data_IF_381164395226
#
_entry.id   IF_381164395226
#
_cell.length_a   1.000
_cell.length_b   1.000
_cell.length_c   1.000
_cell.angle_alpha   90.00
_cell.angle_beta   90.00
_cell.angle_gamma   90.00
#
_symmetry.space_group_name_H-M   'P 1'
#
loop_
_entity.id
_entity.type
_entity.pdbx_description
1 polymer ?
#
# COMPACT_ATOMS: atom_id res chain seq x y z
N UNK A 1 5.84 -18.61 10.87
CA UNK A 1 5.84 -19.06 9.97
C UNK A 1 7.25 -18.69 8.74
N UNK A 2 7.28 -20.05 8.01
CA UNK A 2 8.83 -19.74 6.80
C UNK A 2 8.80 -19.01 6.35
N UNK A 3 9.94 -18.37 6.12
CA UNK A 3 10.11 -16.84 5.42
C UNK A 3 9.71 -16.96 4.41
N UNK A 4 9.66 -17.55 3.29
CA UNK A 4 9.20 -18.09 1.84
C UNK A 4 7.67 -18.17 2.12
N UNK A 5 7.01 -18.22 2.78
CA UNK A 5 5.71 -18.87 2.92
C UNK A 5 4.99 -17.41 3.12
N UNK A 6 5.76 -16.36 3.98
CA UNK A 6 5.30 -14.86 4.31
C UNK A 6 6.00 -13.90 2.97
N UNK A 7 7.06 -14.44 2.42
CA UNK A 7 7.16 -13.70 1.12
C UNK A 7 6.08 -14.02 -0.19
N UNK A 8 5.69 -15.22 -0.34
CA UNK A 8 4.87 -15.55 -0.98
C UNK A 8 3.15 -14.35 -0.85
N UNK A 9 2.41 -13.98 0.33
CA UNK A 9 1.73 -13.40 0.87
C UNK A 9 1.97 -12.13 0.26
N UNK A 10 2.96 -11.50 0.88
CA UNK A 10 3.62 -10.21 0.21
C UNK A 10 3.57 -9.85 -1.27
N UNK A 11 4.15 -11.20 -2.16
CA UNK A 11 4.21 -10.71 -3.60
C UNK A 11 2.91 -10.84 -4.21
N UNK A 12 2.00 -11.84 -3.65
CA UNK A 12 0.25 -11.82 -3.74
C UNK A 12 -0.68 -10.29 -3.47
N UNK A 13 0.11 -10.08 -2.45
CA UNK A 13 -0.44 -8.62 -1.99
C UNK A 13 -0.11 -7.40 -2.80
N UNK A 14 1.20 -7.32 -3.47
CA UNK A 14 1.45 -6.48 -4.47
C UNK A 14 1.29 -7.01 -5.98
N UNK A 15 0.45 -8.09 -6.41
CA UNK A 15 -0.25 -8.08 -7.54
C UNK A 15 -1.41 -7.11 -7.05
N UNK A 16 -2.62 -8.15 -6.11
CA UNK A 16 -3.81 -7.41 -5.96
C UNK A 16 -3.55 -5.79 -5.72
N UNK A 17 -2.81 -5.28 -5.06
CA UNK A 17 -2.58 -3.69 -4.94
C UNK A 17 -2.21 -3.08 -6.44
N UNK A 18 -1.28 -3.85 -7.24
CA UNK A 18 -1.28 -3.38 -8.21
C UNK A 18 -2.70 -3.26 -9.39
N UNK A 19 -3.16 -4.54 -9.46
CA UNK A 19 -4.55 -4.34 -9.80
C UNK A 19 -5.77 -3.61 -9.50
N UNK A 20 -5.55 -3.51 -7.93
CA UNK A 20 -6.52 -2.75 -7.21
C UNK A 20 -6.19 -0.94 -7.74
N UNK A 21 -5.14 -0.07 -7.69
CA UNK A 21 -4.45 0.82 -8.33
C UNK A 21 -4.39 1.29 -9.49
N UNK A 22 -4.57 0.17 -10.38
CA UNK A 22 -5.04 0.72 -12.14
C UNK A 22 -6.19 0.62 -12.26
N UNK A 23 -7.37 -0.20 -11.00
CA UNK A 23 -9.05 0.18 -11.35
C UNK A 23 -9.25 1.79 -10.35
N UNK A 24 -8.14 1.97 -9.26
CA UNK A 24 -8.11 3.55 -8.72
C UNK A 24 -8.40 4.46 -9.28
N UNK A 25 -7.42 4.38 -10.31
CA UNK A 25 -6.80 5.59 -11.04
C UNK A 25 -8.00 6.03 -11.79
N UNK A 26 -9.22 5.40 -12.30
CA UNK A 26 -10.11 5.62 -12.92
C UNK A 26 -11.06 6.10 -12.26
N UNK A 27 -11.26 6.14 -10.80
CA UNK A 27 -12.52 6.35 -10.13
C UNK A 27 -11.71 7.70 -9.30
N UNK A 28 -10.24 7.66 -9.19
CA UNK A 28 -9.72 8.66 -8.29
C UNK A 28 -10.11 10.09 -8.52
N UNK A 29 -10.01 10.04 -10.18
CA UNK A 29 -10.01 11.58 -10.44
C UNK A 29 -11.40 12.51 -10.02
N UNK A 30 -12.22 11.39 -10.16
CA UNK A 30 -13.32 11.90 -9.92
C UNK A 30 -14.25 11.77 -8.13
N UNK A 31 -13.83 11.51 -7.08
CA UNK A 31 -13.76 10.79 -6.07
C UNK A 31 -12.25 11.77 -5.24
N UNK A 32 -12.96 12.71 -3.97
CA UNK A 32 -11.81 13.02 -3.26
C UNK A 32 -11.79 11.84 -2.85
N UNK A 33 -9.63 12.35 -2.24
CA UNK A 33 -9.31 11.12 -1.88
C UNK A 33 -9.67 10.72 -0.36
N UNK A 34 -9.78 11.33 0.60
CA UNK A 34 -10.99 10.95 1.59
C UNK A 34 -12.11 10.53 1.95
N UNK A 35 -12.95 10.91 0.65
CA UNK A 35 -14.23 9.93 0.50
C UNK A 35 -13.68 8.73 -0.04
N UNK A 36 -12.90 8.18 -0.77
CA UNK A 36 -12.53 7.24 -1.49
C UNK A 36 -11.47 6.88 -0.76
N UNK A 37 -10.80 6.76 0.59
CA UNK A 37 -9.98 6.22 1.47
C UNK A 37 -11.35 5.67 2.57
N UNK A 38 -12.38 6.52 3.27
CA UNK A 38 -13.50 6.00 3.77
C UNK A 38 -14.41 5.17 3.29
N UNK A 39 -14.94 5.27 1.92
CA UNK A 39 -15.81 4.44 1.43
C UNK A 39 -15.60 3.12 1.07
N UNK A 40 -14.35 2.78 0.41
CA UNK A 40 -13.07 1.55 0.58
C UNK A 40 -13.22 0.95 1.87
N UNK A 41 -12.59 1.80 2.91
CA UNK A 41 -12.29 1.64 3.78
C UNK A 41 -13.38 0.82 4.56
N UNK A 42 -14.47 1.27 4.80
CA UNK A 42 -15.66 1.24 5.39
C UNK A 42 -16.29 -0.26 4.94
N UNK A 43 -16.24 -0.49 3.59
CA UNK A 43 -16.79 -1.75 2.82
C UNK A 43 -15.80 -2.47 3.10
N UNK A 44 -14.54 -2.68 3.48
CA UNK A 44 -13.42 -3.36 3.99
C UNK A 44 -13.79 -4.00 5.21
N UNK A 45 -13.89 -2.75 6.17
CA UNK A 45 -14.07 -2.96 7.59
C UNK A 45 -15.10 -4.01 7.75
N UNK A 46 -16.46 -3.87 7.04
CA UNK A 46 -18.00 -4.59 7.02
C UNK A 46 -17.27 -6.26 6.78
N UNK A 47 -16.39 -6.10 5.55
CA UNK A 47 -15.80 -7.97 5.38
C UNK A 47 -14.95 -8.32 6.31
N UNK A 48 -13.77 -7.27 6.87
CA UNK A 48 -12.85 -7.72 7.62
C UNK A 48 -13.94 -8.42 9.26
N UNK A 49 -14.96 -7.47 9.96
CA UNK A 49 -15.27 -7.76 10.75
C UNK A 49 -16.56 -8.66 10.72
N UNK A 50 -17.08 -8.90 9.66
CA UNK A 50 -17.68 -10.49 9.57
C UNK A 50 -16.61 -11.76 9.10
N UNK A 51 -15.63 -11.63 8.68
CA UNK A 51 -14.81 -12.38 8.74
C UNK A 51 -14.10 -13.09 10.14
N UNK A 52 -13.90 -11.89 10.61
CA UNK A 52 -13.09 -12.07 12.51
C UNK A 52 -14.64 -12.70 12.93
N UNK A 53 -15.85 -12.46 12.64
CA UNK A 53 -16.88 -13.21 13.82
C UNK A 53 -17.36 -14.52 13.12
N UNK A 54 -16.96 -14.85 11.94
CA UNK A 54 -17.32 -16.53 11.34
C UNK A 54 -15.79 -17.05 11.68
N UNK A 55 -14.67 -16.46 11.75
CA UNK A 55 -13.61 -17.24 12.30
C UNK A 55 -13.12 -17.18 14.09
N UNK A 56 -14.04 -16.56 14.70
CA UNK A 56 -14.07 -16.69 15.97
C UNK A 56 -12.86 -15.77 16.65
N UNK A 57 -12.39 -14.88 16.55
CA UNK A 57 -11.81 -14.17 17.07
C UNK A 57 -11.91 -12.90 18.11
N UNK A 58 -11.18 -13.25 19.26
CA UNK A 58 -11.74 -12.47 20.30
C UNK A 58 -10.73 -11.40 20.35
N UNK A 59 -11.49 -10.39 20.31
CA UNK A 59 -11.09 -8.97 20.98
C UNK A 59 -10.81 -8.48 22.44
N UNK A 60 -11.35 -9.37 23.17
CA UNK A 60 -11.12 -8.84 24.61
C UNK A 60 -10.38 -8.83 25.12
N UNK A 61 -9.94 -9.91 24.99
CA UNK A 61 -8.00 -10.44 25.58
C UNK A 61 -7.54 -9.46 25.02
N UNK A 62 -7.11 -9.04 24.12
CA UNK A 62 -6.40 -7.61 23.04
C UNK A 62 -5.03 -6.65 24.20
N UNK A 63 -4.02 -6.88 24.42
CA UNK A 63 -3.15 -5.92 25.17
C UNK A 63 -3.58 -4.90 24.60
N UNK A 64 -3.51 -3.29 25.56
CA UNK A 64 -3.89 -2.48 25.28
C UNK A 64 -2.85 -1.39 24.58
N UNK A 65 -1.61 -1.84 24.94
CA UNK A 65 -0.09 -0.99 24.45
C UNK A 65 -0.19 -1.81 22.66
N UNK A 66 -0.09 -2.99 22.54
CA UNK A 66 -0.16 -3.45 21.25
C UNK A 66 -1.50 -2.78 20.49
N UNK A 67 -2.77 -2.81 21.02
CA UNK A 67 -3.62 -2.09 20.48
C UNK A 67 -4.29 -0.57 20.13
N UNK A 68 -3.17 -0.04 21.14
CA UNK A 68 -2.94 1.23 20.83
C UNK A 68 -1.86 1.74 19.39
N UNK A 69 -0.58 0.76 19.69
CA UNK A 69 0.26 1.14 17.87
C UNK A 69 -0.63 0.17 17.01
N UNK A 70 -1.02 -0.60 16.90
CA UNK A 70 -1.81 -0.95 15.95
C UNK A 70 -2.96 0.59 15.23
N UNK A 71 -4.05 1.20 16.21
CA UNK A 71 -4.47 2.25 16.10
C UNK A 71 -3.89 3.57 15.57
N UNK A 72 -2.67 3.74 16.14
CA UNK A 72 -1.49 4.46 16.22
C UNK A 72 -1.14 4.62 14.42
N UNK A 73 -0.85 3.18 14.00
CA UNK A 73 -0.23 2.84 12.78
C UNK A 73 -1.51 2.94 11.73
N UNK A 74 -2.81 2.54 12.18
CA UNK A 74 -3.74 2.53 11.13
C UNK A 74 -3.84 3.89 10.73
N UNK A 75 -4.01 5.14 11.72
CA UNK A 75 -4.31 5.95 11.72
C UNK A 75 -2.88 6.86 10.90
N UNK A 76 -1.83 6.55 10.97
CA UNK A 76 -0.49 7.12 10.47
C UNK A 76 -0.63 6.36 8.97
N UNK A 77 -0.80 4.84 9.15
CA UNK A 77 -0.48 4.47 7.47
C UNK A 77 -1.93 4.51 6.65
N UNK A 78 -2.95 4.01 7.26
CA UNK A 78 -3.97 4.23 6.49
C UNK A 78 -4.79 5.68 6.50
N UNK A 79 -4.93 6.19 7.48
CA UNK A 79 -5.76 7.66 7.54
C UNK A 79 -5.30 8.27 6.89
N UNK A 80 -3.83 9.17 7.30
CA UNK A 80 -2.89 9.89 6.27
C UNK A 80 -2.27 9.46 5.53
N UNK A 81 -1.57 8.24 5.32
CA UNK A 81 -0.76 7.61 4.49
C UNK A 81 -1.36 7.31 3.04
N UNK A 82 -2.65 6.46 2.99
CA UNK A 82 -3.43 6.08 1.50
C UNK A 82 -4.24 7.45 1.38
N UNK A 83 -4.69 8.41 2.07
CA UNK A 83 -5.38 9.66 1.86
C UNK A 83 -4.03 10.39 1.01
N UNK A 84 -2.78 10.10 1.39
CA UNK A 84 -1.67 11.45 0.58
C UNK A 84 -1.50 10.64 -0.37
N UNK A 85 -1.09 8.74 -0.65
CA UNK A 85 -1.47 7.96 -1.83
C UNK A 85 -2.50 8.46 -3.22
N UNK A 86 -3.80 8.43 -2.31
CA UNK A 86 -4.54 9.12 -3.18
C UNK A 86 -4.88 10.21 -3.70
N UNK A 87 -4.30 11.27 -3.36
CA UNK A 87 -3.95 12.60 -3.56
C UNK A 87 -2.87 12.97 -4.31
N UNK A 88 -1.64 12.14 -4.40
CA UNK A 88 -0.83 11.29 -5.46
C UNK A 88 -0.58 10.85 -6.58
N UNK A 89 -1.87 9.94 -6.57
CA UNK A 89 -2.21 9.49 -7.84
C UNK A 89 -3.21 10.35 -8.77
N UNK A 90 -3.73 10.76 -7.85
CA UNK A 90 -4.91 12.29 -8.83
C UNK A 90 -4.08 13.26 -9.39
N UNK A 91 -3.19 13.33 -8.90
CA UNK A 91 -1.98 14.99 -9.30
C UNK A 91 -1.04 14.41 -10.17
N UNK A 92 -0.47 13.28 -9.72
CA UNK A 92 0.73 13.00 -10.77
C UNK A 92 0.36 11.32 -11.20
N UNK A 93 -0.64 10.96 -11.57
CA UNK A 93 -0.79 9.59 -11.63
C UNK A 93 -0.17 8.20 -11.01
N UNK A 94 -0.81 6.99 -11.68
CA UNK A 94 -0.39 5.60 -10.70
C UNK A 94 1.45 5.62 -10.85
N UNK A 95 1.84 5.73 -12.15
CA UNK A 95 3.16 5.53 -12.44
C UNK A 95 4.18 6.08 -11.49
N UNK A 96 3.95 7.49 -11.27
CA UNK A 96 4.95 8.44 -10.76
C UNK A 96 4.25 8.63 -9.10
N UNK A 97 3.10 7.99 -8.60
CA UNK A 97 2.64 7.68 -7.39
C UNK A 97 3.18 6.60 -6.82
N UNK A 98 3.51 5.40 -7.29
CA UNK A 98 4.27 3.92 -7.07
C UNK A 98 5.92 4.33 -7.51
N UNK A 99 5.96 4.94 -7.91
CA UNK A 99 7.91 5.36 -7.73
C UNK A 99 7.91 6.01 -6.18
N UNK A 100 7.30 7.29 -6.18
CA UNK A 100 7.34 7.54 -4.93
C UNK A 100 7.48 6.67 -3.32
N UNK A 101 6.30 5.76 -4.19
CA UNK A 101 6.22 5.08 -2.73
C UNK A 101 7.07 3.72 -2.97
N UNK A 102 8.53 3.30 -3.67
CA UNK A 102 9.37 2.58 -3.57
C UNK A 102 9.99 3.28 -2.97
N UNK A 103 10.10 4.59 -2.16
CA UNK A 103 10.77 5.13 -1.49
C UNK A 103 10.69 4.27 0.34
N UNK A 104 9.14 3.69 0.31
CA UNK A 104 9.03 2.70 1.62
C UNK A 104 10.15 2.23 2.04
N UNK A 105 10.50 0.63 1.21
CA UNK A 105 11.66 -0.15 1.45
C UNK A 105 12.59 -0.01 2.75
N UNK A 106 13.48 1.49 2.02
CA UNK A 106 14.53 1.74 2.27
C UNK A 106 13.97 2.36 3.75
N UNK A 107 12.94 3.18 3.71
CA UNK A 107 12.33 4.02 5.32
C UNK A 107 12.29 2.95 6.35
N UNK A 108 11.05 2.03 5.69
CA UNK A 108 11.11 0.85 6.44
C UNK A 108 11.69 0.11 7.25
N UNK A 109 13.09 -0.55 6.11
CA UNK A 109 14.06 -1.03 7.14
C UNK A 109 14.85 -0.39 7.96
N UNK A 110 14.96 1.03 8.03
CA UNK A 110 16.11 1.83 8.56
C UNK A 110 15.20 2.31 10.04
N UNK A 111 13.84 2.59 10.44
CA UNK A 111 12.73 2.14 11.22
C UNK A 111 12.77 0.91 12.04
N UNK A 112 12.91 0.09 11.19
CA UNK A 112 13.17 -1.49 11.96
C UNK A 112 13.75 -1.46 13.12
N UNK A 113 15.28 -1.05 11.91
CA UNK A 113 16.86 -1.04 12.22
C UNK A 113 16.78 -0.47 13.71
N UNK A 114 16.11 0.63 13.61
CA UNK A 114 16.55 1.84 14.96
C UNK A 114 15.35 1.07 15.79
N UNK A 115 14.38 1.20 15.74
CA UNK A 115 13.14 0.63 16.80
C UNK A 115 12.65 -0.48 17.08
N UNK A 116 13.17 -1.50 16.03
CA UNK A 116 12.83 -3.24 16.44
C UNK A 116 13.71 -3.93 17.04
N UNK A 117 15.01 -2.92 16.50
CA UNK A 117 16.83 -3.91 16.55
C UNK A 117 16.76 -4.96 15.08
N UNK A 118 15.40 -4.84 14.18
CA UNK A 118 15.56 -5.90 12.95
C UNK A 118 16.96 -5.10 12.06
N UNK A 119 17.93 -6.93 12.63
CA UNK A 119 19.25 -6.45 11.74
C UNK A 119 18.90 -6.65 10.49
N UNK A 120 19.50 -5.93 9.52
CA UNK A 120 19.46 -6.96 7.62
C UNK A 120 20.76 -6.92 7.83
N UNK A 121 21.28 -7.80 6.99
CA UNK A 121 22.47 -8.40 6.32
C UNK A 121 22.98 -7.51 4.92
N UNK A 122 24.69 -6.99 4.64
CA UNK A 122 24.72 -6.13 4.00
C UNK A 122 24.16 -6.68 2.60
N UNK A 123 23.83 -7.64 2.27
CA UNK A 123 23.11 -8.40 1.09
C UNK A 123 21.49 -7.75 0.50
N UNK A 124 21.04 -8.14 2.17
CA UNK A 124 19.77 -7.65 2.41
C UNK A 124 19.78 -6.06 1.67
N UNK A 125 20.54 -5.18 1.91
CA UNK A 125 20.19 -3.75 1.70
C UNK A 125 20.57 -3.35 0.42
N UNK A 126 21.78 -4.16 -0.36
CA UNK A 126 22.23 -4.29 -1.59
C UNK A 126 20.66 -4.84 -2.43
N UNK A 127 20.36 -5.82 -1.96
CA UNK A 127 18.96 -6.48 -2.80
C UNK A 127 17.60 -5.09 -2.28
N UNK A 128 17.55 -4.68 -1.67
CA UNK A 128 16.46 -3.26 -1.24
C UNK A 128 16.78 -2.20 -2.33
N UNK A 129 18.21 -1.80 -2.56
CA UNK A 129 18.14 -1.00 -2.91
C UNK A 129 18.35 -1.43 -4.45
N UNK A 130 18.35 -2.34 -5.08
CA UNK A 130 18.57 -3.21 -6.58
C UNK A 130 16.78 -3.12 -6.57
N UNK A 131 16.42 -3.63 -6.08
CA UNK A 131 14.66 -3.74 -6.05
C UNK A 131 14.24 -2.74 -6.61
N UNK A 132 14.61 -1.49 -5.47
CA UNK A 132 14.04 -0.18 -5.54
C UNK A 132 14.62 0.85 -6.73
N UNK A 133 15.26 0.59 -7.11
CA UNK A 133 16.54 1.28 -8.73
C UNK A 133 15.98 0.72 -9.43
N UNK A 134 15.19 -0.88 -9.60
CA UNK A 134 14.77 -1.61 -10.96
C UNK A 134 13.33 -1.11 -11.04
N UNK A 135 12.47 -0.87 -10.27
CA UNK A 135 10.84 -0.30 -10.49
C UNK A 135 10.98 1.05 -10.36
N UNK A 136 12.59 1.74 -9.82
CA UNK A 136 12.51 3.27 -10.60
C UNK A 136 12.76 3.39 -11.79
N UNK A 137 13.43 2.49 -12.24
CA UNK A 137 13.66 2.34 -13.60
C UNK A 137 12.61 2.10 -14.90
N UNK A 138 11.78 1.23 -14.30
CA UNK A 138 10.61 1.15 -15.00
C UNK A 138 9.51 2.27 -15.24
N UNK A 139 9.35 3.15 -13.78
CA UNK A 139 8.74 3.80 -13.59
C UNK A 139 9.07 4.85 -13.81
N UNK A 140 9.89 5.32 -13.97
CA UNK A 140 10.57 6.63 -14.74
C UNK A 140 10.89 6.80 -16.25
N UNK A 141 10.27 5.46 -17.24
CA UNK A 141 9.65 5.76 -18.61
C UNK A 141 8.42 6.62 -18.77
N UNK A 142 8.73 7.55 -19.85
CA UNK A 142 7.70 8.73 -20.01
C UNK A 142 6.96 8.03 -21.18
N UNK A 143 5.83 7.72 -20.60
CA UNK A 143 4.29 7.22 -21.60
C UNK A 143 4.07 8.54 -22.40
N UNK A 144 3.95 8.39 -24.04
CA UNK A 144 3.64 9.40 -24.59
C UNK A 144 2.29 10.68 -24.41
N UNK A 145 1.38 10.02 -23.67
CA UNK A 145 0.51 10.97 -22.38
C UNK A 145 0.43 11.85 -21.84
N UNK A 146 1.81 11.90 -21.04
CA UNK A 146 2.60 12.16 -19.87
C UNK A 146 3.20 13.88 -20.48
N UNK A 147 3.50 13.55 -21.72
CA UNK A 147 3.98 15.09 -22.45
C UNK A 147 2.64 16.10 -22.20
N UNK A 148 1.37 16.01 -21.71
CA UNK A 148 1.18 17.23 -21.26
C UNK A 148 1.36 18.03 -19.73
N UNK A 149 2.02 19.33 -20.18
CA UNK A 149 2.46 19.91 -19.12
C UNK A 149 1.10 20.42 -18.23
N UNK A 150 1.73 19.59 -17.02
CA UNK A 150 0.91 19.82 -15.82
C UNK A 150 1.28 21.30 -14.92
N UNK A 151 0.61 22.29 -14.11
CA UNK A 151 0.97 23.25 -13.22
C UNK A 151 1.80 22.80 -12.21
N UNK A 152 2.82 23.53 -12.33
CA UNK A 152 3.90 23.39 -11.46
C UNK A 152 3.73 23.01 -10.13
N UNK A 153 2.60 23.64 -9.70
CA UNK A 153 1.85 23.20 -8.38
C UNK A 153 1.33 21.83 -7.90
N UNK A 154 0.65 21.95 -8.57
CA UNK A 154 -0.41 20.76 -8.86
C UNK A 154 1.03 19.49 -8.34
N UNK A 155 2.40 19.63 -9.32
CA UNK A 155 3.44 18.41 -9.54
C UNK A 155 3.85 18.45 -8.20
N UNK A 156 4.21 19.38 -8.04
CA UNK A 156 4.82 19.67 -6.50
C UNK A 156 4.01 18.97 -4.99
N UNK A 157 2.81 19.24 -5.40
CA UNK A 157 1.96 18.74 -4.12
C UNK A 157 2.15 17.29 -3.99
N UNK A 158 1.42 16.88 -5.63
CA UNK A 158 1.60 15.29 -5.50
C UNK A 158 2.78 14.38 -5.50
N UNK A 159 4.15 15.40 -5.43
CA UNK A 159 5.10 14.55 -5.18
C UNK A 159 5.43 14.63 -3.65
N UNK A 160 5.04 15.80 -2.86
CA UNK A 160 4.94 15.88 -1.64
C UNK A 160 3.74 14.49 -1.18
N UNK A 161 2.38 14.35 -1.47
CA UNK A 161 1.83 13.63 -1.18
C UNK A 161 2.65 12.16 -1.66
N UNK A 162 3.50 11.88 -2.53
CA UNK A 162 3.56 10.59 -2.60
C UNK A 162 4.81 10.72 -1.45
N UNK A 163 5.31 11.37 -1.02
CA UNK A 163 6.76 11.14 -0.28
C UNK A 163 5.83 10.60 1.22
N UNK A 164 4.93 11.70 1.55
CA UNK A 164 4.42 11.50 2.61
C UNK A 164 2.94 10.24 2.59
N UNK A 165 2.98 9.31 1.68
CA UNK A 165 2.45 8.19 1.90
C UNK A 165 3.46 7.18 2.15
N UNK A 166 4.95 6.92 1.12
CA UNK A 166 5.98 6.27 1.47
C UNK A 166 6.09 6.11 3.00
N UNK A 167 6.10 7.65 3.49
CA UNK A 167 6.78 7.42 5.26
C UNK A 167 5.48 7.00 6.11
N UNK A 168 4.19 7.49 5.77
CA UNK A 168 3.22 6.87 6.19
C UNK A 168 3.03 5.56 6.47
N UNK A 169 3.60 5.14 4.94
CA UNK A 169 3.25 3.40 5.39
C UNK A 169 4.31 2.75 6.01
N UNK A 170 5.83 3.34 5.90
CA UNK A 170 6.88 2.71 6.66
C UNK A 170 6.55 2.92 8.25
N UNK A 171 6.05 4.27 8.46
CA UNK A 171 5.90 3.80 10.48
C UNK A 171 4.86 3.15 10.51
N UNK A 172 4.15 3.05 9.36
CA UNK A 172 2.63 2.35 9.68
C UNK A 172 2.63 0.41 10.24
N UNK A 173 3.35 0.73 8.89
CA UNK A 173 4.49 -1.26 9.20
C UNK A 173 5.28 -1.51 9.94
N UNK A 174 5.71 -1.00 9.77
CA UNK A 174 6.83 -0.84 11.84
C UNK A 174 5.75 -1.10 12.80
N UNK A 175 5.35 -0.51 12.78
CA UNK A 175 3.91 0.07 14.39
C UNK A 175 3.33 -1.34 14.13
N UNK A 176 3.07 -1.83 13.03
CA UNK A 176 1.96 -3.09 13.19
C UNK A 176 2.75 -3.90 13.34
N UNK A 177 3.67 -4.33 13.18
CA UNK A 177 5.12 -5.35 12.89
C UNK A 177 5.34 -5.74 14.90
N UNK A 178 5.58 -4.48 15.18
CA UNK A 178 5.68 -4.32 16.32
C UNK A 178 4.49 -4.98 17.64
N UNK A 179 3.38 -4.48 17.11
CA UNK A 179 2.49 -5.01 18.01
C UNK A 179 2.19 -6.43 17.92
N UNK A 180 2.50 -6.90 16.60
CA UNK A 180 2.40 -8.56 16.47
C UNK A 180 3.81 -9.27 17.02
N UNK A 181 4.58 -8.94 17.23
CA UNK A 181 6.01 -9.50 17.66
C UNK A 181 5.85 -10.33 18.77
N UNK A 182 4.68 -10.45 19.81
CA UNK A 182 4.62 -11.25 20.58
C UNK A 182 3.92 -12.90 20.44
N UNK A 183 2.98 -12.54 19.05
CA UNK A 183 1.91 -13.49 18.33
C UNK A 183 0.93 -13.38 18.98
N UNK A 184 0.60 -12.66 20.05
CA UNK A 184 -0.80 -12.88 20.67
C UNK A 184 -1.89 -11.73 19.64
N UNK A 185 -1.46 -11.29 18.79
CA UNK A 185 -2.58 -10.17 18.21
C UNK A 185 -2.23 -11.01 16.68
N UNK A 186 -3.31 -11.64 16.06
CA UNK A 186 -3.88 -12.25 14.80
C UNK A 186 -3.47 -11.22 13.08
N UNK A 187 -2.93 -11.36 12.60
CA UNK A 187 -3.01 -10.72 11.60
C UNK A 187 -4.42 -9.74 10.98
N UNK A 188 -5.36 -10.92 11.17
CA UNK A 188 -6.62 -10.14 10.92
C UNK A 188 -7.39 -9.28 11.85
N UNK A 189 -6.46 -9.34 13.47
CA UNK A 189 -6.70 -9.00 14.10
C UNK A 189 -6.84 -7.22 14.38
N UNK A 190 -4.96 -7.46 13.87
CA UNK A 190 -4.53 -6.44 13.27
C UNK A 190 -4.85 -5.72 12.17
N UNK A 191 -5.21 -6.28 10.95
CA UNK A 191 -5.78 -5.32 9.45
C UNK A 191 -7.18 -4.81 10.35
N UNK A 192 -8.09 -5.45 10.77
CA UNK A 192 -9.28 -5.33 11.10
C UNK A 192 -9.39 -3.82 12.03
N UNK A 193 -8.77 -3.66 13.10
CA UNK A 193 -8.18 -2.45 14.32
C UNK A 193 -6.90 -1.03 13.29
N UNK A 194 -6.62 -1.70 12.26
CA UNK A 194 -5.77 -0.40 11.57
C UNK A 194 -6.63 -0.18 11.18
N UNK A 195 -6.90 -0.53 10.01
CA UNK A 195 -8.38 -0.46 8.78
C UNK A 195 -9.21 0.63 9.48
N UNK A 196 -10.01 0.05 10.61
CA UNK A 196 -10.92 1.03 11.26
C UNK A 196 -10.69 2.73 12.37
N UNK A 197 -9.48 2.25 12.78
CA UNK A 197 -8.58 3.53 13.23
C UNK A 197 -8.06 4.46 11.85
N UNK A 198 -7.61 4.16 10.86
CA UNK A 198 -7.09 4.93 9.97
C UNK A 198 -8.79 5.53 9.29
N UNK A 199 -9.83 4.67 8.52
CA UNK A 199 -10.71 4.94 8.46
C UNK A 199 -11.65 5.97 9.11
N UNK A 200 -11.92 5.87 10.30
CA UNK A 200 -12.48 6.59 11.76
C UNK A 200 -11.76 7.76 11.90
N UNK A 201 -10.73 8.08 12.01
CA UNK A 201 -9.73 8.99 12.03
C UNK A 201 -9.81 9.87 10.57
N UNK A 202 -9.85 9.18 9.21
CA UNK A 202 -10.08 10.21 7.96
C UNK A 202 -11.99 10.80 8.53
N UNK A 203 -12.73 9.85 8.79
CA UNK A 203 -14.05 10.66 8.87
C UNK A 203 -14.23 11.58 9.42
N UNK A 204 -13.61 11.43 10.85
CA UNK A 204 -13.28 12.97 11.87
C UNK A 204 -12.84 13.89 11.57
N UNK A 205 -11.63 13.62 10.17
CA UNK A 205 -11.32 14.71 9.54
C UNK A 205 -12.06 15.58 8.79
N UNK A 206 -12.67 14.69 8.17
CA UNK A 206 -13.70 15.01 7.04
C UNK A 206 -14.74 16.33 7.57
N UNK A 207 -15.45 15.31 8.95
CA UNK A 207 -16.16 15.86 9.42
C UNK A 207 -15.83 17.49 10.58
N UNK A 208 -14.69 17.23 10.98
CA UNK A 208 -14.38 18.66 11.44
C UNK A 208 -14.08 19.67 10.58
N UNK A 209 -13.61 19.30 9.53
CA UNK A 209 -13.26 20.07 8.22
C UNK A 209 -14.34 20.26 7.39
N UNK A 210 -16.07 20.39 7.82
CA UNK A 210 -16.83 20.58 7.49
C UNK A 210 -17.20 20.28 5.92
N UNK A 211 -16.12 19.40 5.21
CA UNK A 211 -16.11 18.77 3.53
C UNK A 211 -17.98 18.40 3.44
N UNK A 212 -17.72 18.72 2.42
CA UNK A 212 -19.60 18.20 0.99
C UNK A 212 -19.18 17.04 1.52
N UNK A 213 -19.53 15.75 1.68
CA UNK A 213 -19.79 14.20 1.45
C UNK A 213 -20.54 13.94 0.03
N UNK A 214 -20.41 13.71 -0.87
CA UNK A 214 -20.81 12.55 -1.46
C UNK A 214 -21.49 13.19 -2.27
N UNK A 215 -20.54 14.29 -3.15
CA UNK A 215 -21.29 15.11 -4.19
C UNK A 215 -20.68 14.76 -5.62
N UNK A 216 -19.50 14.14 -5.12
CA UNK A 216 -19.10 13.00 -6.74
C UNK A 216 -20.33 11.95 -7.01
N UNK A 217 -21.09 12.07 -6.58
CA UNK A 217 -22.02 10.81 -6.86
C UNK A 217 -23.19 11.25 -7.86
N UNK A 218 -23.32 12.40 -8.29
CA UNK A 218 -23.94 13.21 -9.35
C UNK A 218 -23.38 13.13 -10.36
N UNK A 219 -21.83 13.22 -10.42
CA UNK A 219 -21.39 13.57 -11.47
C UNK A 219 -20.51 12.94 -12.50
N UNK A 220 -20.92 11.36 -12.01
CA UNK A 220 -20.39 10.10 -12.09
C UNK A 220 -21.04 8.84 -12.60
N UNK A 221 -20.79 7.87 -13.77
CA UNK A 221 -21.70 7.08 -13.88
C UNK A 221 -21.63 5.96 -12.63
N UNK A 222 -22.88 6.04 -11.59
CA UNK A 222 -23.20 5.59 -10.28
C UNK A 222 -22.76 4.23 -10.73
N UNK A 223 -23.08 3.61 -10.99
CA UNK A 223 -23.32 2.35 -11.17
C UNK A 223 -22.13 1.03 -11.48
N UNK A 224 -21.37 1.75 -12.75
CA UNK A 224 -19.81 1.17 -12.67
C UNK A 224 -18.66 2.02 -11.41
N UNK A 225 -19.64 2.93 -10.67
CA UNK A 225 -18.08 3.50 -9.81
C UNK A 225 -18.45 2.73 -8.20
N UNK A 226 -19.91 2.38 -8.25
CA UNK A 226 -19.97 1.64 -7.32
C UNK A 226 -19.28 -0.05 -7.86
N UNK A 227 -19.46 -0.48 -8.36
CA UNK A 227 -18.74 -1.68 -9.17
C UNK A 227 -17.39 -1.81 -8.45
N UNK A 228 -16.89 -0.56 -9.36
CA UNK A 228 -15.04 -0.69 -8.85
C UNK A 228 -15.04 -0.63 -7.95
N UNK A 229 -15.74 0.50 -6.92
CA UNK A 229 -15.46 0.87 -5.30
C UNK A 229 -16.00 -0.44 -4.79
N UNK A 230 -16.58 -1.15 -4.94
CA UNK A 230 -16.60 -2.55 -4.14
C UNK A 230 -15.52 -3.33 -4.57
N UNK A 231 -15.10 -3.74 -5.99
CA UNK A 231 -14.25 -4.55 -6.34
C UNK A 231 -12.34 -4.21 -5.42
N UNK A 232 -12.15 -2.66 -6.00
CA UNK A 232 -11.33 -2.59 -5.32
C UNK A 232 -11.23 -2.07 -3.67
N UNK A 233 -11.97 -2.52 -3.03
CA UNK A 233 -12.74 -2.55 -1.69
C UNK A 233 -12.08 -3.83 -0.99
N UNK A 234 -12.99 -4.95 -2.29
CA UNK A 234 -12.99 -6.30 -1.95
C UNK A 234 -11.19 -6.61 -1.87
N UNK A 235 -10.65 -6.29 -3.14
CA UNK A 235 -9.43 -7.07 -3.90
C UNK A 235 -8.07 -6.25 -2.94
N UNK A 236 -8.65 -5.04 -2.72
CA UNK A 236 -7.12 -4.03 -2.69
C UNK A 236 -7.24 -3.58 -1.18
N UNK A 237 -8.43 -3.76 -0.93
CA UNK A 237 -8.23 -3.47 0.58
C UNK A 237 -8.76 -4.21 1.85
N UNK A 238 -9.48 -5.10 1.38
CA UNK A 238 -9.65 -6.03 2.24
C UNK A 238 -8.78 -7.66 2.47
N UNK A 239 -8.34 -8.06 1.60
CA UNK A 239 -8.10 -9.33 0.80
C UNK A 239 -6.25 -8.82 0.87
N UNK A 240 -6.09 -7.63 0.61
CA UNK A 240 -4.64 -7.41 0.17
C UNK A 240 -3.83 -6.52 1.41
N UNK A 241 -4.43 -6.36 2.54
CA UNK A 241 -4.17 -5.60 3.90
C UNK A 241 -3.88 -6.49 4.41
N UNK A 242 -5.13 -7.88 4.28
CA UNK A 242 -4.82 -8.92 5.62
C UNK A 242 -3.95 -9.58 4.83
N UNK A 243 -3.33 -10.01 3.95
CA UNK A 243 -2.53 -10.42 3.21
C UNK A 243 -1.21 -9.67 3.51
N UNK A 244 -0.81 -8.56 3.67
CA UNK A 244 0.21 -7.41 4.08
C UNK A 244 0.41 -8.22 5.43
N UNK A 245 -0.49 -8.29 5.79
CA UNK A 245 -0.14 -8.04 7.75
C UNK A 245 0.28 -9.60 7.67
N UNK A 246 -0.80 -10.52 7.62
CA UNK A 246 -0.14 -12.14 7.33
C UNK A 246 1.56 -12.15 6.80
N UNK A 247 2.32 -11.23 5.65
CA UNK A 247 3.51 -10.84 5.36
C UNK A 247 4.29 -10.90 6.71
N UNK A 248 3.79 -9.21 7.26
CA UNK A 248 4.64 -8.45 7.86
C UNK A 248 4.68 -9.44 9.42
N UNK A 249 3.66 -9.84 9.32
CA UNK A 249 3.91 -11.13 11.01
C UNK A 249 4.92 -12.21 11.05
N UNK A 250 5.15 -12.74 9.63
CA UNK A 250 6.23 -13.86 9.53
C UNK A 250 7.50 -13.19 8.72
N UNK A 251 7.94 -12.10 8.33
CA UNK A 251 8.91 -11.65 7.70
C UNK A 251 9.24 -10.37 8.35
N UNK A 252 11.11 -9.85 8.38
CA UNK A 252 11.38 -8.63 8.76
C UNK A 252 10.31 -7.55 8.07
N UNK A 253 10.43 -6.33 8.66
CA UNK A 253 9.38 -5.14 8.02
C UNK A 253 10.10 -4.81 7.15
N UNK A 254 11.20 -4.28 6.47
CA UNK A 254 11.69 -4.16 5.47
C UNK A 254 11.74 -4.96 3.92
N UNK A 255 11.99 -6.68 4.53
CA UNK A 255 12.09 -7.47 3.66
C UNK A 255 10.45 -7.58 2.86
N UNK A 256 9.40 -7.35 3.80
CA UNK A 256 7.63 -7.36 3.56
C UNK A 256 7.72 -6.35 2.74
N UNK A 257 8.40 -4.97 3.28
CA UNK A 257 7.62 -3.72 2.46
C UNK A 257 8.38 -3.85 0.85
N UNK A 258 9.76 -4.37 0.96
CA UNK A 258 10.75 -4.68 -0.74
C UNK A 258 9.40 -5.34 -1.52
N UNK A 259 8.85 -6.80 -0.64
CA UNK A 259 8.15 -7.11 -2.03
C UNK A 259 6.63 -6.36 -2.25
N UNK A 260 6.48 -5.56 -0.97
CA UNK A 260 5.17 -4.92 -2.05
C UNK A 260 5.50 -3.81 -2.22
N UNK A 261 6.73 -3.35 -2.66
CA UNK A 261 6.92 -2.49 -3.44
C UNK A 261 6.89 -2.87 -5.06
N UNK A 262 7.16 -3.85 -5.45
CA UNK A 262 7.40 -4.43 -6.40
C UNK A 262 5.78 -4.47 -7.24
N UNK A 263 4.93 -3.98 -6.92
CA UNK A 263 3.11 -3.86 -7.56
C UNK A 263 3.80 -3.10 -8.65
N UNK A 264 4.62 -2.16 -9.23
CA UNK A 264 4.83 -1.50 -10.36
C UNK A 264 5.21 -2.43 -11.72
N UNK A 265 6.00 -3.85 -11.05
CA UNK A 265 6.05 -4.75 -12.18
C UNK A 265 4.71 -5.92 -12.53
N UNK A 266 3.78 -6.03 -11.72
CA UNK A 266 2.77 -6.07 -12.14
C UNK A 266 1.99 -5.16 -12.80
N UNK A 267 2.12 -3.92 -12.87
CA UNK A 267 1.05 -3.26 -13.89
C UNK A 267 1.54 -3.22 -15.31
N UNK A 268 2.71 -3.89 -15.60
CA UNK A 268 2.96 -3.83 -16.94
C UNK A 268 2.29 -4.86 -17.78
N UNK A 269 2.49 -5.84 -17.23
CA UNK A 269 1.43 -7.18 -18.21
C UNK A 269 0.38 -6.55 -18.04
N UNK A 270 -0.76 -5.77 -17.33
CA UNK A 270 -1.78 -5.37 -17.54
C UNK A 270 -1.77 -4.39 -18.72
N UNK A 271 -1.08 -3.60 -18.31
CA UNK A 271 -0.97 -2.00 -19.63
C UNK A 271 -0.43 -3.31 -21.08
N UNK A 272 0.13 -4.40 -21.14
CA UNK A 272 -0.12 -5.06 -22.60
C UNK A 272 -1.10 -5.51 -22.63
N UNK A 273 -2.14 -5.78 -21.93
CA UNK A 273 -3.38 -6.41 -22.20
C UNK A 273 -4.30 -5.35 -22.92
N UNK A 274 -4.07 -4.21 -22.68
CA UNK A 274 -4.64 -3.08 -23.30
C UNK A 274 -4.20 -2.32 -24.29
N UNK A 275 -3.20 -2.92 -24.88
CA UNK A 275 -2.59 -3.07 -25.97
C UNK A 275 -1.27 -1.81 -25.83
N UNK A 276 -0.72 -1.49 -24.94
CA UNK A 276 0.75 -0.50 -24.74
C UNK A 276 1.49 -1.83 -25.09
N UNK A 277 2.52 -0.95 -25.76
CA UNK A 277 4.29 -1.63 -26.25
C UNK A 277 4.84 -1.60 -24.66
N UNK A 278 5.16 -2.84 -24.31
CA UNK A 278 6.14 -2.98 -23.51
C UNK A 278 7.19 -2.58 -23.71
N UNK A 279 8.28 -1.55 -23.57
CA UNK A 279 9.12 -1.18 -23.65
C UNK A 279 10.34 -1.95 -23.10
N UNK A 280 11.46 -2.18 -24.23
CA UNK A 280 12.82 -2.85 -23.45
C UNK A 280 13.37 -2.63 -21.94
N UNK A 281 13.04 -1.14 -21.71
CA UNK A 281 13.27 -0.23 -20.28
C UNK A 281 12.51 -1.31 -19.16
N UNK A 282 10.89 -1.31 -19.50
CA UNK A 282 10.35 -2.15 -18.61
C UNK A 282 10.73 -3.98 -17.97
N UNK A 283 11.16 -4.23 -19.62
CA UNK A 283 11.71 -5.56 -19.20
C UNK A 283 12.48 -5.61 -18.15
N UNK A 284 14.02 -4.86 -18.55
CA UNK A 284 14.73 -4.92 -18.02
C UNK A 284 14.69 -4.71 -16.47
N UNK A 285 14.11 -3.37 -16.06
CA UNK A 285 14.11 -2.84 -14.62
C UNK A 285 12.81 -3.99 -13.92
N UNK A 286 11.82 -4.50 -14.67
CA UNK A 286 11.53 -5.81 -13.90
C UNK A 286 12.42 -6.75 -13.87
N UNK A 287 13.23 -7.13 -14.66
CA UNK A 287 14.39 -8.25 -14.18
C UNK A 287 15.23 -7.89 -13.21
N UNK A 288 15.86 -6.65 -12.89
CA UNK A 288 16.80 -6.01 -11.86
C UNK A 288 15.76 -5.93 -10.77
N UNK A 289 14.51 -5.65 -10.62
CA UNK A 289 13.48 -5.97 -9.65
C UNK A 289 13.88 -7.54 -9.05
N UNK A 290 13.54 -8.60 -9.76
CA UNK A 290 13.65 -9.90 -9.16
C UNK A 290 14.84 -10.02 -8.92
N UNK A 291 16.39 -10.39 -9.63
CA UNK A 291 17.40 -10.15 -9.14
C UNK A 291 17.60 -9.59 -7.73
N UNK A 292 17.08 -8.38 -7.33
CA UNK A 292 16.78 -7.80 -6.38
C UNK A 292 16.67 -8.46 -5.34
N UNK A 293 15.07 -8.86 -5.32
CA UNK A 293 14.19 -9.66 -4.04
C UNK A 293 15.13 -10.70 -4.20
N UNK A 294 16.03 -11.90 -5.11
CA UNK A 294 16.46 -12.42 -4.89
C UNK A 294 17.66 -12.34 -3.71
N UNK A 295 18.46 -11.27 -3.91
CA UNK A 295 19.42 -10.80 -3.20
C UNK A 295 18.71 -10.91 -1.93
N UNK A 296 17.55 -10.07 -1.24
CA UNK A 296 16.77 -9.27 0.07
C UNK A 296 16.99 -11.42 0.55
N UNK A 297 16.26 -12.39 0.15
CA UNK A 297 16.64 -13.70 0.25
C UNK A 297 17.51 -14.46 0.67
N UNK A 298 18.44 -13.89 0.22
CA UNK A 298 20.15 -14.89 0.19
C UNK A 298 19.68 -16.22 -1.12
N UNK A 299 18.95 -15.90 -1.90
CA UNK A 299 18.92 -17.16 -3.12
C UNK A 299 20.12 -17.12 -3.77
N UNK A 300 20.96 -15.99 -4.28
CA UNK A 300 22.33 -15.68 -4.77
C UNK A 300 23.32 -15.58 -3.46
N UNK A 301 23.85 -16.59 -3.12
CA UNK A 301 24.94 -16.81 -2.42
C UNK A 301 25.58 -18.10 -1.80
#
# INVERSE_FOLDING_TARGET
MPALISGGYAVLAAILWAFSSFMLEIIAKSIPPKELNIVKGGIAILLLVSTSFLLGEDYHALPRAEVSMLLLSGIIGIGLGDTAYYAGLKDIGSRRALLLFALAPPITALIAWIFLGESLNLLSWIGIFVTVGGVAWVVTERTPQEKIQRDPKILRRGILMGVLASLGQAIGLVLSRSAMSDGVITSLQSTALRLTAGVLFTLIWVVASRQPLGKWQNSVDRKKTWKLLGLTAFIGTYICLWLQQLAVQGAPAGITQTLLSTSPIFILPMAALRGEKLSWRAVLGALISIFGIMLVFGLVG
#
